data_IF_411930736770
#
_entry.id   IF_411930736770
#
_cell.length_a   1.000
_cell.length_b   1.000
_cell.length_c   1.000
_cell.angle_alpha   90.00
_cell.angle_beta   90.00
_cell.angle_gamma   90.00
#
_symmetry.space_group_name_H-M   'P 1'
#
loop_
_entity.id
_entity.type
_entity.pdbx_description
1 polymer ?
#
# COMPACT_ATOMS: atom_id res chain seq x y z
N UNK A 1 9.40 30.39 -6.33
CA UNK A 1 10.22 30.78 -5.36
C UNK A 1 10.53 32.01 -6.00
N UNK A 2 10.64 32.56 -7.06
CA UNK A 2 10.92 34.37 -7.07
C UNK A 2 9.75 34.86 -6.81
N UNK A 3 8.34 34.87 -6.27
CA UNK A 3 7.65 35.76 -5.82
C UNK A 3 7.70 35.77 -4.67
N UNK A 4 8.62 34.77 -3.92
CA UNK A 4 8.83 34.83 -2.20
C UNK A 4 10.09 36.05 -2.29
N UNK A 5 11.25 35.81 -3.44
CA UNK A 5 12.37 37.01 -3.59
C UNK A 5 12.22 38.29 -3.87
N UNK A 6 10.98 39.01 -4.14
CA UNK A 6 10.23 39.67 -4.43
C UNK A 6 9.19 40.48 -3.10
N UNK A 7 8.53 39.35 -2.54
CA UNK A 7 7.55 39.52 -1.36
C UNK A 7 7.98 38.82 -0.39
N UNK A 8 8.91 38.76 0.67
CA UNK A 8 9.02 38.20 1.74
C UNK A 8 8.11 37.99 2.99
N UNK A 9 6.83 37.96 2.40
CA UNK A 9 6.03 39.09 3.20
C UNK A 9 4.37 38.08 2.55
N UNK A 10 4.60 37.35 1.69
CA UNK A 10 3.51 37.09 0.92
C UNK A 10 3.30 35.73 1.65
N UNK A 11 2.17 35.21 2.82
CA UNK A 11 1.89 34.21 2.96
C UNK A 11 1.45 32.82 2.13
N UNK A 12 0.70 33.56 1.18
CA UNK A 12 0.12 32.44 0.17
C UNK A 12 1.42 31.84 -0.75
N UNK A 13 2.15 32.76 -1.16
CA UNK A 13 3.23 32.56 -1.88
C UNK A 13 4.01 31.50 -1.19
N UNK A 14 4.34 31.31 0.02
CA UNK A 14 4.95 30.27 1.24
C UNK A 14 3.79 29.12 1.04
N UNK A 15 2.55 29.35 1.29
CA UNK A 15 1.63 28.42 1.54
C UNK A 15 1.50 27.24 0.34
N UNK A 16 1.34 28.09 -0.77
CA UNK A 16 1.36 27.26 -1.81
C UNK A 16 2.47 26.02 -2.27
N UNK A 17 4.02 27.27 -2.25
CA UNK A 17 5.17 26.31 -2.35
C UNK A 17 5.15 25.07 -1.62
N UNK A 18 4.42 25.38 0.06
CA UNK A 18 4.45 23.84 1.06
C UNK A 18 3.40 22.87 0.15
N UNK A 19 2.27 23.33 -0.21
CA UNK A 19 1.24 22.49 -1.26
C UNK A 19 2.29 21.52 -2.14
N UNK A 20 2.83 22.52 -2.81
CA UNK A 20 3.51 21.41 -4.11
C UNK A 20 4.60 21.04 -3.32
N UNK A 21 5.23 21.19 -2.60
CA UNK A 21 6.20 20.49 -2.06
C UNK A 21 5.67 19.20 -1.32
N UNK A 22 4.51 19.45 -0.94
CA UNK A 22 3.97 18.06 0.05
C UNK A 22 3.49 17.02 -0.81
N UNK A 23 2.81 17.30 -2.43
CA UNK A 23 2.51 16.43 -3.07
C UNK A 23 3.82 16.05 -3.82
N UNK A 24 4.83 16.53 -4.30
CA UNK A 24 6.33 15.95 -4.69
C UNK A 24 6.95 15.17 -3.58
N UNK A 25 6.20 14.67 -2.11
CA UNK A 25 6.83 14.22 -1.37
C UNK A 25 7.94 14.66 -0.65
N UNK A 26 8.08 15.86 -0.74
CA UNK A 26 9.11 16.86 -0.41
C UNK A 26 8.77 17.24 0.83
N UNK A 27 8.88 16.50 2.56
CA UNK A 27 7.71 16.78 3.06
C UNK A 27 8.66 17.82 4.57
N UNK A 28 9.99 17.69 4.21
CA UNK A 28 10.46 18.80 5.18
C UNK A 28 10.68 20.17 4.95
N UNK A 29 10.63 19.78 3.22
CA UNK A 29 10.94 21.65 2.86
C UNK A 29 9.30 21.83 2.41
N UNK A 30 8.57 21.07 2.50
CA UNK A 30 6.97 21.35 2.73
C UNK A 30 7.07 22.27 3.90
N UNK A 31 7.48 21.38 5.10
CA UNK A 31 6.93 22.01 6.24
C UNK A 31 8.08 23.45 6.33
N UNK A 32 9.10 23.72 6.10
CA UNK A 32 9.73 25.10 6.05
C UNK A 32 8.28 26.12 5.79
N UNK A 33 8.36 26.02 4.49
CA UNK A 33 7.17 26.54 3.58
C UNK A 33 6.21 26.95 4.32
N UNK A 34 5.40 25.94 4.46
CA UNK A 34 4.22 26.01 5.62
C UNK A 34 4.33 26.81 6.81
N UNK A 35 5.62 26.51 7.73
CA UNK A 35 5.94 27.48 8.30
C UNK A 35 5.67 28.97 8.68
N UNK A 36 6.87 28.97 7.39
CA UNK A 36 6.74 30.69 6.86
C UNK A 36 5.33 31.34 6.51
N UNK A 37 4.40 30.49 5.57
CA UNK A 37 3.10 31.23 5.29
C UNK A 37 2.52 31.15 6.99
N UNK A 38 2.14 30.33 7.50
CA UNK A 38 1.73 30.24 8.81
C UNK A 38 2.06 31.32 9.86
N UNK A 39 3.24 31.64 9.82
CA UNK A 39 3.60 32.96 10.56
C UNK A 39 3.53 34.41 10.23
N UNK A 40 3.33 34.30 8.82
CA UNK A 40 2.46 35.48 8.12
C UNK A 40 0.69 35.78 8.03
N UNK A 41 0.06 34.16 8.29
CA UNK A 41 -0.93 33.66 8.30
C UNK A 41 -1.62 32.58 9.10
N UNK A 42 -1.18 32.83 10.66
CA UNK A 42 -1.24 32.02 11.72
C UNK A 42 -2.56 31.07 11.74
N UNK A 43 -3.89 31.70 11.17
CA UNK A 43 -5.35 30.50 11.18
C UNK A 43 -5.92 30.43 9.80
N UNK A 44 -4.99 29.81 9.16
CA UNK A 44 -5.28 29.15 7.65
C UNK A 44 -5.05 27.99 8.06
N UNK A 45 -6.63 27.49 8.44
CA UNK A 45 -7.16 25.72 9.02
C UNK A 45 -6.67 24.83 7.69
N UNK A 46 -6.53 25.41 6.71
CA UNK A 46 -6.28 24.13 5.31
C UNK A 46 -4.84 23.93 5.65
N UNK A 47 -4.04 25.26 5.28
CA UNK A 47 -2.15 24.49 5.74
C UNK A 47 -1.87 24.38 6.97
N UNK A 48 -2.98 24.28 8.04
CA UNK A 48 -2.87 23.78 9.46
C UNK A 48 -2.90 22.40 9.31
N UNK A 49 -3.65 22.15 8.63
CA UNK A 49 -3.78 20.63 8.28
C UNK A 49 -2.97 19.57 7.58
N UNK A 50 -2.54 20.22 6.71
CA UNK A 50 -1.48 19.92 5.57
C UNK A 50 -0.51 19.92 6.07
N UNK A 51 -0.04 21.19 7.04
CA UNK A 51 1.62 21.27 7.52
C UNK A 51 1.50 20.01 8.57
N UNK A 52 0.58 19.77 9.42
CA UNK A 52 0.29 18.67 10.09
C UNK A 52 0.36 17.16 9.52
N UNK A 53 -0.15 16.80 9.01
CA UNK A 53 -0.07 16.30 7.89
C UNK A 53 1.47 15.85 6.91
N UNK A 54 2.19 16.65 6.57
CA UNK A 54 3.21 16.71 6.56
C UNK A 54 4.23 16.19 7.41
N UNK A 55 4.02 16.91 8.54
CA UNK A 55 5.19 16.08 9.87
C UNK A 55 4.31 14.94 10.21
N UNK A 56 3.33 14.55 10.00
CA UNK A 56 3.01 13.01 10.33
C UNK A 56 3.99 11.93 9.32
N UNK A 57 3.65 12.52 8.28
CA UNK A 57 4.82 11.89 7.12
C UNK A 57 6.26 11.50 7.55
N UNK A 58 6.97 12.36 7.60
CA UNK A 58 8.35 12.55 8.42
C UNK A 58 8.37 12.37 10.02
N UNK A 59 7.46 11.75 10.87
CA UNK A 59 7.65 11.78 12.16
C UNK A 59 7.60 12.19 13.08
N UNK A 60 7.55 13.36 12.81
CA UNK A 60 7.06 14.98 13.65
C UNK A 60 6.02 15.15 14.13
N UNK A 61 5.83 14.34 15.27
CA UNK A 61 4.50 14.28 15.63
C UNK A 61 4.23 15.23 16.38
N UNK A 62 4.88 15.85 17.27
CA UNK A 62 4.91 16.77 18.53
C UNK A 62 3.94 17.89 17.77
N UNK A 63 5.48 18.19 16.99
CA UNK A 63 4.72 19.32 16.18
C UNK A 63 3.68 19.50 14.96
N UNK A 64 3.33 18.43 14.49
CA UNK A 64 1.94 17.55 13.58
C UNK A 64 0.61 17.85 14.44
N UNK A 65 0.71 17.28 15.86
CA UNK A 65 -0.11 17.84 16.96
C UNK A 65 -0.46 19.39 17.53
N UNK A 66 1.00 19.68 17.65
CA UNK A 66 0.57 21.07 17.40
C UNK A 66 -0.42 21.82 16.51
N UNK A 67 -0.03 21.45 15.21
CA UNK A 67 -0.73 22.31 14.18
C UNK A 67 -2.45 21.77 14.17
N UNK A 68 -2.10 20.49 14.49
CA UNK A 68 -4.02 20.10 14.86
C UNK A 68 -4.29 20.55 15.92
N UNK A 69 -3.85 20.60 17.16
CA UNK A 69 -4.51 21.48 17.97
C UNK A 69 -4.84 23.26 18.07
N UNK A 70 -3.81 23.50 16.96
CA UNK A 70 -4.40 24.94 16.27
C UNK A 70 -5.62 25.22 15.67
N UNK A 71 -5.42 24.11 14.75
CA UNK A 71 -6.37 23.75 13.67
C UNK A 71 -7.66 23.38 14.28
N UNK A 72 -7.53 22.76 15.36
CA UNK A 72 -9.18 22.55 16.29
C UNK A 72 -9.21 23.37 17.19
N UNK A 73 -8.59 24.44 17.47
CA UNK A 73 -9.03 25.82 18.15
C UNK A 73 -9.78 27.26 16.69
N UNK A 74 -9.62 26.20 15.82
CA UNK A 74 -10.14 27.20 15.06
C UNK A 74 -11.62 26.26 14.72
N UNK A 75 -11.16 25.47 14.31
CA UNK A 75 -12.53 24.90 14.18
C UNK A 75 -12.64 23.83 15.19
N UNK A 76 -13.09 23.54 16.06
CA UNK A 76 -12.84 22.22 17.19
C UNK A 76 -14.06 20.94 16.58
N UNK A 77 -14.70 20.95 15.49
CA UNK A 77 -15.72 20.11 15.01
C UNK A 77 -14.82 19.20 13.98
N UNK A 78 -13.48 19.63 13.61
CA UNK A 78 -13.04 19.22 12.61
C UNK A 78 -12.69 17.97 12.45
N UNK A 79 -13.67 17.00 11.93
CA UNK A 79 -13.34 15.68 11.89
C UNK A 79 -12.23 15.31 11.33
N UNK A 80 -11.53 15.69 10.22
CA UNK A 80 -9.92 15.66 9.79
C UNK A 80 -9.04 15.87 10.63
N UNK A 81 -9.32 16.96 11.56
CA UNK A 81 -8.02 17.37 12.32
C UNK A 81 -8.08 16.33 13.59
N UNK A 82 -9.54 16.18 14.11
CA UNK A 82 -9.57 15.49 15.06
C UNK A 82 -8.81 13.94 15.05
N UNK A 83 -9.42 13.40 13.98
CA UNK A 83 -8.99 11.72 13.19
C UNK A 83 -7.48 11.66 12.93
N UNK A 84 -6.70 12.79 12.38
CA UNK A 84 -5.13 12.76 12.33
C UNK A 84 -4.34 13.49 13.35
N UNK A 85 -4.85 13.81 14.81
CA UNK A 85 -4.69 13.75 16.25
C UNK A 85 -4.65 12.92 16.76
N UNK A 86 -5.59 11.67 16.77
CA UNK A 86 -5.74 10.91 16.97
C UNK A 86 -4.81 9.71 16.69
N UNK A 87 -4.75 9.64 15.19
CA UNK A 87 -3.37 8.90 14.60
C UNK A 87 -2.18 8.93 15.16
N UNK A 88 -1.95 10.62 14.80
CA UNK A 88 -0.64 10.80 15.41
C UNK A 88 0.09 10.93 16.92
N UNK A 89 -1.11 10.44 18.20
CA UNK A 89 -0.75 10.48 19.47
C UNK A 89 -0.93 8.96 19.26
N UNK A 90 -1.82 7.89 18.03
CA UNK A 90 -1.28 6.71 18.75
C UNK A 90 0.09 6.10 17.90
N UNK A 91 0.62 6.79 16.84
CA UNK A 91 1.92 6.79 15.54
C UNK A 91 3.16 7.08 16.69
N UNK A 92 2.98 8.57 17.39
CA UNK A 92 4.13 8.74 18.18
C UNK A 92 4.44 7.89 19.95
N UNK A 93 3.47 7.66 20.24
CA UNK A 93 3.26 6.25 21.18
C UNK A 93 4.28 4.92 21.15
N UNK A 94 4.01 4.83 19.19
CA UNK A 94 4.10 3.82 18.99
C UNK A 94 5.96 4.01 18.04
N UNK A 95 6.48 4.67 18.27
CA UNK A 95 7.71 5.04 17.89
C UNK A 95 8.74 5.80 18.58
N UNK A 96 8.27 6.41 19.86
CA UNK A 96 9.52 6.69 20.71
C UNK A 96 10.14 5.45 21.65
N UNK A 97 9.47 4.32 21.31
CA UNK A 97 10.14 3.08 20.67
C UNK A 97 11.18 2.36 20.37
N UNK A 98 11.70 2.67 19.17
CA UNK A 98 12.36 2.49 18.28
C UNK A 98 13.55 2.55 18.38
N UNK A 99 15.02 3.35 18.65
CA UNK A 99 15.96 3.24 18.56
C UNK A 99 16.55 3.92 20.02
N UNK A 100 15.65 4.14 21.11
CA UNK A 100 16.13 4.60 22.28
C UNK A 100 15.25 4.39 23.25
N UNK A 101 14.60 3.32 23.16
CA UNK A 101 13.84 2.03 24.01
C UNK A 101 13.58 1.03 23.09
N UNK A 102 14.98 0.06 22.89
CA UNK A 102 14.80 -1.43 22.35
C UNK A 102 13.47 -2.06 23.30
N UNK A 103 13.32 -1.97 24.72
CA UNK A 103 11.99 -1.88 25.56
C UNK A 103 11.16 -1.90 24.62
N UNK A 104 10.41 -0.70 23.59
CA UNK A 104 9.58 -0.05 23.12
C UNK A 104 9.15 -0.78 21.52
N UNK A 105 10.37 -0.61 20.96
CA UNK A 105 10.19 -1.54 19.69
C UNK A 105 9.67 -3.08 19.87
N UNK A 106 10.71 -3.90 20.77
CA UNK A 106 10.18 -5.61 21.74
C UNK A 106 8.80 -5.01 21.97
N UNK A 107 8.10 -4.12 22.72
CA UNK A 107 6.58 -3.91 22.73
C UNK A 107 5.76 -3.99 21.76
N UNK A 108 6.26 -3.00 21.05
CA UNK A 108 5.45 -3.30 19.49
C UNK A 108 5.58 -4.46 18.40
N UNK A 109 6.36 -5.33 18.61
CA UNK A 109 6.90 -6.65 18.26
C UNK A 109 6.24 -7.64 18.63
N UNK A 110 6.30 -7.56 19.98
CA UNK A 110 5.49 -8.15 21.28
C UNK A 110 4.13 -8.30 20.89
N UNK A 111 3.76 -7.02 21.06
CA UNK A 111 1.93 -6.77 20.22
C UNK A 111 1.82 -7.18 18.70
N UNK A 112 2.44 -7.05 18.13
CA UNK A 112 2.24 -7.82 16.83
C UNK A 112 2.63 -9.11 16.70
N UNK A 113 3.44 -9.94 17.25
CA UNK A 113 3.77 -11.16 17.34
C UNK A 113 2.58 -11.78 18.50
N UNK A 114 1.61 -11.23 19.52
CA UNK A 114 0.80 -11.65 19.91
C UNK A 114 -0.85 -11.48 19.14
N UNK A 115 -0.94 -10.47 18.68
CA UNK A 115 -1.70 -10.36 17.03
C UNK A 115 -1.92 -11.25 16.53
N UNK A 116 -0.71 -11.59 15.99
CA UNK A 116 -0.47 -12.61 15.01
C UNK A 116 -0.80 -14.18 15.22
N UNK A 117 -0.33 -13.99 16.65
CA UNK A 117 -0.46 -15.85 17.19
C UNK A 117 -1.86 -15.86 17.29
N UNK A 118 -2.51 -15.27 17.62
CA UNK A 118 -4.08 -15.39 18.25
C UNK A 118 -4.66 -15.02 16.61
N UNK A 119 -4.74 -14.90 16.12
CA UNK A 119 -4.65 -14.80 14.53
C UNK A 119 -4.67 -16.05 13.69
N UNK A 120 -3.28 -16.43 13.98
CA UNK A 120 -2.45 -17.67 12.94
C UNK A 120 -2.62 -19.35 13.92
N UNK A 121 -3.20 -18.81 15.42
CA UNK A 121 -4.01 -20.12 16.27
C UNK A 121 -2.49 -20.87 16.29
N UNK A 122 -1.46 -20.06 16.21
CA UNK A 122 -0.21 -20.69 16.81
C UNK A 122 0.84 -19.20 17.26
N UNK A 123 1.47 -20.04 18.31
CA UNK A 123 2.33 -19.30 19.35
C UNK A 123 3.91 -18.94 17.82
N UNK A 124 3.65 -17.65 17.37
CA UNK A 124 4.68 -17.32 16.60
C UNK A 124 6.21 -17.25 16.90
N UNK A 125 7.44 -16.83 16.61
CA UNK A 125 8.58 -16.58 16.95
C UNK A 125 8.51 -15.00 17.06
N UNK A 126 9.38 -15.25 18.25
CA UNK A 126 10.32 -13.15 18.27
C UNK A 126 10.75 -12.74 16.93
N UNK A 127 10.24 -12.11 16.41
CA UNK A 127 11.42 -11.16 15.39
C UNK A 127 11.79 -10.19 15.65
N UNK A 128 13.61 -9.84 14.94
CA UNK A 128 14.22 -8.59 15.26
C UNK A 128 14.24 -7.90 14.07
N UNK A 129 13.90 -6.26 14.55
CA UNK A 129 13.84 -5.60 13.24
C UNK A 129 15.42 -4.88 13.35
N UNK A 130 16.14 -4.44 11.83
CA UNK A 130 17.39 -4.08 11.27
C UNK A 130 17.54 -2.99 10.66
N UNK A 131 17.89 -1.97 10.94
CA UNK A 131 17.87 -1.38 10.13
C UNK A 131 18.88 -1.65 8.79
N UNK A 132 18.97 -2.02 7.26
CA UNK A 132 19.50 -2.22 6.30
C UNK A 132 20.25 -1.23 5.43
N UNK A 133 21.40 -0.57 5.63
CA UNK A 133 21.86 0.28 5.27
C UNK A 133 22.15 0.16 3.77
N UNK A 134 23.10 -0.76 3.04
CA UNK A 134 22.59 -1.45 1.78
C UNK A 134 22.20 -2.36 1.40
N UNK A 135 21.56 -2.16 0.42
CA UNK A 135 20.75 -3.36 -0.60
C UNK A 135 21.39 -4.52 -1.07
N UNK A 136 20.48 -5.60 -0.50
CA UNK A 136 21.25 -6.70 -1.66
C UNK A 136 21.28 -7.00 -2.58
N UNK A 137 22.04 -7.06 -3.74
CA UNK A 137 22.27 -7.12 -5.32
C UNK A 137 20.87 -7.71 -6.11
N UNK A 138 20.83 -8.74 -5.41
CA UNK A 138 19.33 -9.53 -5.41
C UNK A 138 17.97 -9.12 -5.51
N UNK A 139 18.03 -7.78 -4.41
CA UNK A 139 16.74 -7.37 -4.19
C UNK A 139 16.27 -6.40 -5.23
N UNK A 140 15.06 -6.19 -5.47
CA UNK A 140 14.49 -5.15 -6.51
C UNK A 140 14.30 -3.66 -5.50
N UNK A 141 14.83 -2.54 -6.77
CA UNK A 141 15.52 -1.47 -6.15
C UNK A 141 13.95 -0.83 -5.18
N UNK A 142 12.80 -0.85 -5.55
CA UNK A 142 11.72 -0.62 -5.42
C UNK A 142 11.27 -1.16 -3.67
N UNK A 143 11.79 -2.68 -3.30
CA UNK A 143 11.42 -3.23 -2.28
C UNK A 143 11.77 -2.37 -0.85
N UNK A 144 11.43 -1.93 0.13
CA UNK A 144 11.68 -1.64 1.30
C UNK A 144 11.68 -2.49 2.63
N UNK A 145 11.81 -3.61 2.39
CA UNK A 145 11.70 -4.87 3.28
C UNK A 145 12.03 -6.27 3.10
N UNK A 146 13.29 -6.50 4.20
CA UNK A 146 13.28 -8.25 3.63
C UNK A 146 13.37 -9.05 5.05
N UNK A 147 13.47 -10.29 4.63
CA UNK A 147 13.46 -11.02 5.79
C UNK A 147 14.21 -12.14 5.81
N UNK A 148 15.23 -12.01 6.24
CA UNK A 148 16.91 -13.12 6.30
C UNK A 148 16.58 -13.36 7.77
N UNK A 149 16.10 -13.79 8.89
CA UNK A 149 16.05 -14.26 9.82
C UNK A 149 15.88 -13.04 10.83
N UNK A 150 15.96 -11.47 10.13
CA UNK A 150 15.66 -10.92 10.90
C UNK A 150 14.97 -9.94 9.51
N UNK A 151 13.69 -8.99 10.24
CA UNK A 151 13.10 -8.13 9.59
C UNK A 151 14.40 -6.54 9.32
N UNK A 152 14.36 -6.72 8.07
CA UNK A 152 15.22 -5.83 7.34
C UNK A 152 14.72 -4.27 7.21
N UNK A 153 14.78 -3.38 7.45
CA UNK A 153 14.32 -1.91 6.55
C UNK A 153 14.80 -1.60 5.94
N UNK A 154 14.75 -1.28 4.66
CA UNK A 154 15.86 -0.84 3.80
C UNK A 154 15.49 0.88 3.77
N UNK A 155 16.21 1.27 4.32
CA UNK A 155 16.22 2.89 4.21
C UNK A 155 16.81 3.70 3.30
N UNK A 156 15.58 3.75 2.50
CA UNK A 156 16.01 4.42 1.22
C UNK A 156 15.44 6.29 1.31
N UNK A 157 16.62 6.65 1.74
CA UNK A 157 16.14 8.34 1.61
C UNK A 157 15.56 8.47 3.28
N UNK A 158 14.75 9.46 2.96
CA UNK A 158 14.08 9.87 4.45
C UNK A 158 13.07 9.23 4.70
N UNK A 159 13.24 8.96 6.42
CA UNK A 159 12.22 7.92 7.03
C UNK A 159 10.46 8.30 7.15
N UNK A 160 10.04 6.97 6.65
CA UNK A 160 8.68 7.53 6.67
C UNK A 160 8.12 6.69 7.66
N UNK A 161 7.86 7.02 8.62
CA UNK A 161 7.09 6.14 9.75
C UNK A 161 5.91 4.98 10.01
N UNK A 162 5.01 6.09 8.73
CA UNK A 162 3.72 5.31 8.29
C UNK A 162 4.22 4.35 7.49
N UNK A 163 5.40 4.43 6.63
CA UNK A 163 5.48 3.45 5.55
C UNK A 163 6.70 2.25 6.35
N UNK A 164 6.70 2.72 7.58
CA UNK A 164 7.93 1.92 8.24
C UNK A 164 6.90 0.82 9.27
N UNK A 165 5.76 0.94 10.13
CA UNK A 165 4.87 0.12 10.19
C UNK A 165 4.80 -0.68 9.54
N UNK A 166 3.99 -0.34 8.16
CA UNK A 166 3.42 -1.36 7.15
C UNK A 166 4.53 -2.17 6.81
N UNK A 167 5.85 -1.71 6.37
CA UNK A 167 6.99 -2.88 6.21
C UNK A 167 7.03 -3.85 7.03
N UNK A 168 7.22 -2.94 8.38
CA UNK A 168 7.06 -4.46 9.64
C UNK A 168 6.08 -5.19 9.65
N UNK A 169 5.05 -4.44 9.60
CA UNK A 169 3.93 -5.46 9.39
C UNK A 169 3.64 -6.79 8.13
N UNK A 170 3.98 -6.31 6.97
CA UNK A 170 4.67 -7.03 5.91
C UNK A 170 5.05 -7.93 5.99
N UNK A 171 6.85 -7.72 6.18
CA UNK A 171 7.65 -8.53 6.60
C UNK A 171 7.50 -9.87 7.96
N UNK A 172 6.82 -9.11 8.82
CA UNK A 172 5.92 -10.13 9.76
C UNK A 172 5.04 -10.90 9.48
N UNK A 173 4.59 -10.80 8.33
CA UNK A 173 3.14 -11.66 7.94
C UNK A 173 3.93 -12.68 7.07
N UNK A 174 4.96 -12.87 6.05
CA UNK A 174 6.02 -13.57 5.65
C UNK A 174 6.55 -14.65 6.90
N UNK A 175 7.12 -14.03 7.95
CA UNK A 175 7.38 -14.72 8.94
C UNK A 175 6.25 -15.97 9.89
N UNK A 176 5.07 -15.61 9.76
CA UNK A 176 3.97 -15.95 10.04
C UNK A 176 3.27 -17.53 8.98
N UNK A 177 3.23 -16.79 7.82
CA UNK A 177 3.43 -17.94 6.80
C UNK A 177 4.22 -18.92 7.00
N UNK A 178 5.26 -18.15 7.07
CA UNK A 178 6.90 -19.56 6.64
C UNK A 178 6.02 -20.46 8.35
N UNK A 179 5.61 -20.04 9.34
CA UNK A 179 5.14 -20.90 11.05
C UNK A 179 4.13 -21.41 10.80
N UNK A 180 3.25 -21.50 9.68
CA UNK A 180 2.33 -22.64 9.38
C UNK A 180 2.13 -23.24 8.18
N UNK A 181 2.73 -23.16 7.27
CA UNK A 181 2.99 -23.97 6.08
C UNK A 181 4.50 -24.57 5.79
N UNK A 182 4.21 -26.31 5.82
CA UNK A 182 4.88 -26.62 5.27
C UNK A 182 5.50 -26.66 3.78
N UNK A 183 5.00 -25.40 3.07
CA UNK A 183 5.61 -25.14 2.04
C UNK A 183 5.39 -23.84 1.83
N UNK A 184 5.96 -23.31 0.39
CA UNK A 184 5.81 -21.87 -0.24
C UNK A 184 4.42 -21.61 -1.10
N UNK A 185 3.35 -20.53 -0.15
CA UNK A 185 2.27 -20.10 -0.84
C UNK A 185 2.33 -19.74 -2.03
N UNK A 186 1.50 -19.87 -2.98
CA UNK A 186 1.46 -18.44 -4.44
C UNK A 186 2.32 -17.36 -4.40
N UNK A 187 3.02 -16.74 -4.86
CA UNK A 187 3.56 -15.61 -4.85
C UNK A 187 2.28 -14.73 -4.41
N UNK A 188 1.59 -14.93 -5.42
CA UNK A 188 0.36 -13.57 -5.42
C UNK A 188 -0.66 -14.24 -3.63
N UNK A 189 -0.74 -14.95 -2.99
CA UNK A 189 -1.44 -15.54 -1.82
C UNK A 189 -0.57 -14.89 -1.10
N UNK A 190 0.64 -15.42 -0.87
CA UNK A 190 1.87 -14.75 -0.15
C UNK A 190 2.06 -12.74 -0.50
N UNK A 191 2.25 -12.25 -0.91
CA UNK A 191 2.33 -11.00 -1.13
C UNK A 191 0.94 -10.13 -0.85
N UNK A 192 0.17 -10.86 -1.40
CA UNK A 192 -1.62 -10.60 -0.87
C UNK A 192 -1.82 -10.48 0.56
N UNK A 193 -1.38 -11.69 1.09
CA UNK A 193 -1.49 -11.67 2.45
C UNK A 193 -0.62 -10.84 3.77
N UNK A 194 0.45 -10.75 3.01
CA UNK A 194 1.62 -9.82 3.58
C UNK A 194 0.67 -7.98 3.56
N UNK A 195 0.21 -7.65 2.16
CA UNK A 195 -0.35 -6.18 1.87
C UNK A 195 -1.39 -6.20 2.67
N UNK A 196 -2.11 -7.38 2.52
CA UNK A 196 -3.78 -6.94 3.44
C UNK A 196 -3.07 -7.07 5.15
N UNK A 197 -2.16 -7.49 5.43
CA UNK A 197 -2.06 -7.57 7.14
C UNK A 197 -1.31 -6.27 7.10
N UNK A 198 -0.84 -5.64 6.16
CA UNK A 198 0.60 -4.36 6.13
C UNK A 198 -0.90 -3.28 6.87
N UNK A 199 -2.02 -3.19 6.69
CA UNK A 199 -2.63 -1.73 6.79
C UNK A 199 -2.21 -0.35 5.81
N UNK A 200 -2.14 -0.39 4.99
CA UNK A 200 -1.98 0.48 3.93
C UNK A 200 -3.16 0.72 3.50
N UNK A 201 -3.85 2.24 3.07
CA UNK A 201 -4.86 2.03 2.61
C UNK A 201 -5.51 1.64 1.16
N UNK A 202 -6.52 0.90 1.11
CA UNK A 202 -6.76 0.21 -0.26
C UNK A 202 -7.61 1.47 -1.44
N UNK A 203 -7.68 2.61 -1.08
CA UNK A 203 -8.06 3.84 -1.62
C UNK A 203 -7.98 4.48 -3.12
N UNK A 204 -6.89 3.63 -2.70
CA UNK A 204 -6.08 4.36 -4.09
C UNK A 204 -5.87 3.16 -5.49
N UNK A 205 -6.14 1.80 -4.68
CA UNK A 205 -6.07 0.24 -5.64
C UNK A 205 -7.25 0.54 -5.35
N UNK A 206 -8.40 0.71 -5.43
CA UNK A 206 -9.59 0.07 -5.87
C UNK A 206 -9.99 0.91 -7.14
N UNK A 207 -9.59 2.59 -7.75
CA UNK A 207 -9.78 2.97 -8.49
C UNK A 207 -9.08 2.34 -10.04
N UNK A 208 -7.60 1.83 -8.91
CA UNK A 208 -6.57 1.08 -10.04
C UNK A 208 -7.28 -0.20 -10.52
N UNK A 209 -7.84 -1.00 -9.80
CA UNK A 209 -7.92 -1.85 -9.99
C UNK A 209 -9.35 -1.86 -10.90
N UNK A 210 -10.31 -1.36 -10.42
CA UNK A 210 -11.72 -1.15 -11.43
C UNK A 210 -11.07 -0.29 -13.31
N UNK A 211 -10.01 0.46 -13.10
CA UNK A 211 -9.93 0.84 -14.26
C UNK A 211 -8.70 -0.14 -15.27
N UNK A 212 -8.00 -0.85 -14.36
CA UNK A 212 -7.87 -2.09 -14.79
C UNK A 212 -8.44 -3.42 -15.12
N UNK A 213 -9.45 -3.47 -14.84
CA UNK A 213 -10.81 -4.67 -15.12
C UNK A 213 -11.18 -4.20 -16.36
N UNK A 214 -12.09 -2.62 -16.41
CA UNK A 214 -12.78 -2.28 -17.68
C UNK A 214 -11.62 -2.37 -18.82
N UNK A 215 -10.29 -2.11 -18.35
CA UNK A 215 -9.53 -2.33 -20.10
C UNK A 215 -8.74 -3.52 -20.32
N UNK A 216 -9.30 -4.40 -19.69
CA UNK A 216 -8.97 -5.62 -19.90
C UNK A 216 -7.09 -5.65 -19.61
N UNK A 217 -6.88 -5.32 -18.50
CA UNK A 217 -5.58 -5.18 -18.07
C UNK A 217 -4.92 -5.68 -16.65
N UNK A 218 -6.07 -6.41 -16.66
CA UNK A 218 -5.63 -7.65 -15.44
C UNK A 218 -4.61 -8.53 -15.25
N UNK A 219 -3.80 -8.40 -14.55
CA UNK A 219 -2.56 -9.65 -14.83
C UNK A 219 -3.25 -11.10 -14.31
N UNK A 220 -3.39 -12.25 -15.06
CA UNK A 220 -3.46 -13.68 -14.79
C UNK A 220 -2.90 -13.81 -13.29
N UNK A 221 -3.49 -14.47 -11.94
CA UNK A 221 -3.32 -14.75 -10.76
C UNK A 221 -2.13 -16.01 -10.93
N UNK A 222 -2.00 -16.71 -12.02
CA UNK A 222 -0.67 -17.79 -12.50
C UNK A 222 0.49 -16.93 -13.09
N UNK A 223 0.24 -15.81 -13.38
CA UNK A 223 1.47 -15.10 -13.46
C UNK A 223 1.78 -14.10 -12.75
N UNK A 224 1.28 -14.08 -11.69
CA UNK A 224 1.97 -13.42 -10.53
C UNK A 224 2.41 -14.08 -9.16
N UNK A 225 3.34 -15.20 -9.91
CA UNK A 225 4.42 -16.62 -8.95
C UNK A 225 5.43 -15.60 -8.43
N UNK A 226 5.66 -14.38 -9.35
CA UNK A 226 7.22 -13.77 -8.68
C UNK A 226 7.25 -12.16 -9.31
N UNK A 227 6.08 -11.82 -8.18
CA UNK A 227 6.08 -10.07 -8.13
C UNK A 227 7.08 -9.76 -8.18
N UNK A 228 8.44 -9.73 -7.56
CA UNK A 228 9.57 -9.13 -7.64
C UNK A 228 10.08 -9.01 -9.27
N UNK A 229 9.80 -10.00 -10.36
CA UNK A 229 10.47 -9.67 -11.51
C UNK A 229 9.33 -8.55 -12.60
N UNK A 230 8.06 -8.30 -11.84
CA UNK A 230 7.37 -7.63 -13.07
C UNK A 230 8.04 -6.35 -12.90
N UNK A 231 8.05 -5.99 -14.17
CA UNK A 231 8.21 -4.49 -14.89
C UNK A 231 7.27 -3.49 -14.01
N UNK A 232 8.35 -2.31 -13.31
CA UNK A 232 7.93 -2.02 -12.33
C UNK A 232 6.48 -0.82 -12.87
N UNK A 233 6.61 -0.92 -13.52
CA UNK A 233 5.11 0.23 -13.66
C UNK A 233 3.67 -1.16 -13.69
N UNK A 234 3.97 -2.08 -13.18
CA UNK A 234 3.14 -3.21 -13.06
C UNK A 234 2.89 -3.70 -11.83
N UNK A 235 4.19 -3.66 -11.25
CA UNK A 235 3.98 -4.06 -9.43
C UNK A 235 3.08 -3.15 -8.76
N UNK A 236 2.66 -2.03 -8.93
CA UNK A 236 1.68 -1.48 -7.90
C UNK A 236 0.82 -2.48 -8.48
N UNK A 237 0.23 -2.49 -9.70
CA UNK A 237 -1.27 -3.57 -10.11
C UNK A 237 -1.08 -4.76 -9.57
N UNK A 238 0.15 -4.94 -9.37
CA UNK A 238 0.18 -7.16 -9.28
C UNK A 238 -0.08 -6.93 -7.63
N UNK A 239 0.45 -6.20 -6.58
CA UNK A 239 0.35 -6.03 -5.29
C UNK A 239 -1.27 -5.58 -5.06
N UNK A 240 -2.02 -4.43 -5.66
CA UNK A 240 -3.65 -4.26 -5.39
C UNK A 240 -3.84 -5.67 -5.89
N UNK A 241 -3.51 -6.40 -6.86
CA UNK A 241 -4.76 -7.75 -7.65
C UNK A 241 -4.38 -8.86 -6.27
N UNK A 242 -3.57 -9.21 -6.13
CA UNK A 242 -2.97 -9.80 -4.83
C UNK A 242 -3.60 -10.05 -3.57
N UNK A 243 -3.59 -8.66 -3.14
CA UNK A 243 -4.35 -8.03 -2.02
C UNK A 243 -5.81 -8.13 -2.04
N UNK A 244 -6.38 -7.96 -3.25
CA UNK A 244 -7.92 -7.94 -3.60
C UNK A 244 -8.70 -9.14 -3.74
N UNK A 245 -7.62 -10.39 -4.63
CA UNK A 245 -8.23 -11.56 -4.80
C UNK A 245 -8.20 -12.59 -2.91
N UNK A 246 -7.22 -12.00 -1.94
CA UNK A 246 -7.18 -12.38 -0.61
C UNK A 246 -8.08 -11.87 0.20
N UNK A 247 -7.94 -10.56 0.17
CA UNK A 247 -9.76 -10.02 0.33
C UNK A 247 -11.04 -10.88 0.01
N UNK A 248 -10.93 -10.97 -1.14
CA UNK A 248 -12.39 -11.85 -1.20
C UNK A 248 -12.21 -13.42 -1.18
N UNK A 249 -11.14 -14.17 -1.29
CA UNK A 249 -11.45 -15.54 -0.55
C UNK A 249 -11.69 -15.19 0.83
N UNK A 250 -11.11 -14.34 1.74
CA UNK A 250 -11.63 -14.11 3.60
C UNK A 250 -12.93 -14.09 3.41
N UNK A 251 -13.87 -13.24 2.28
CA UNK A 251 -14.78 -12.78 2.60
C UNK A 251 -15.84 -14.19 1.85
N UNK A 252 -15.75 -15.50 1.19
CA UNK A 252 -16.24 -16.42 1.45
C UNK A 252 -16.16 -17.45 2.11
N UNK A 253 -14.59 -17.43 2.70
CA UNK A 253 -14.61 -18.80 3.53
C UNK A 253 -14.40 -18.34 5.29
N UNK A 254 -14.29 -16.52 5.68
CA UNK A 254 -13.93 -16.61 6.91
C UNK A 254 -11.91 -16.68 7.43
N UNK A 255 -11.89 -16.20 8.05
CA UNK A 255 -10.42 -16.14 8.49
C UNK A 255 -9.98 -17.94 9.00
N UNK A 256 -10.36 -18.38 9.47
CA UNK A 256 -10.07 -19.87 9.90
C UNK A 256 -9.93 -20.64 8.66
N UNK A 257 -10.84 -21.08 8.20
CA UNK A 257 -11.35 -21.70 6.88
C UNK A 257 -10.00 -21.65 5.66
N UNK A 258 -10.01 -20.10 5.69
CA UNK A 258 -8.88 -19.39 4.76
C UNK A 258 -7.56 -19.99 5.33
N UNK A 259 -7.07 -20.11 6.24
CA UNK A 259 -5.81 -20.36 6.76
C UNK A 259 -5.68 -21.73 6.38
N UNK A 260 -6.70 -22.58 6.03
CA UNK A 260 -6.84 -24.17 6.05
C UNK A 260 -6.53 -24.14 4.16
N UNK A 261 -7.09 -23.16 3.40
CA UNK A 261 -6.67 -23.19 2.17
C UNK A 261 -5.61 -22.24 1.83
N UNK A 262 -4.87 -21.57 2.23
CA UNK A 262 -3.30 -21.44 2.61
C UNK A 262 -2.51 -22.14 3.15
N UNK A 263 -2.75 -22.67 3.48
CA UNK A 263 -1.66 -24.55 4.20
C UNK A 263 -1.61 -25.10 3.20
N UNK A 264 -2.92 -25.75 2.07
CA UNK A 264 -3.02 -26.65 1.39
C UNK A 264 -2.48 -25.72 0.48
N UNK A 265 -2.69 -24.80 -0.34
CA UNK A 265 -2.44 -24.00 -1.02
C UNK A 265 -0.67 -24.35 -1.20
N UNK A 266 0.27 -23.81 -0.14
CA UNK A 266 1.48 -24.03 -0.49
C UNK A 266 1.71 -24.85 -0.59
N UNK A 267 1.45 -26.64 -0.29
CA UNK A 267 1.88 -27.56 -0.56
C UNK A 267 1.17 -28.37 -2.12
N UNK A 268 0.09 -28.03 -2.24
CA UNK A 268 -0.52 -28.30 -3.69
C UNK A 268 -0.57 -27.40 -4.76
N UNK A 269 -0.35 -26.24 -4.53
CA UNK A 269 -0.72 -24.95 -5.52
C UNK A 269 -2.21 -24.48 -5.36
N UNK A 270 -1.89 -23.80 -6.01
CA UNK A 270 -3.11 -22.30 -5.58
C UNK A 270 -4.74 -23.23 -6.59
N UNK A 271 -4.75 -24.08 -7.70
CA UNK A 271 -5.67 -24.07 -8.34
C UNK A 271 -6.20 -25.55 -7.80
N UNK A 272 -5.29 -26.83 -6.90
CA UNK A 272 -5.47 -28.17 -6.06
C UNK A 272 -6.42 -27.60 -4.81
N UNK A 273 -5.90 -26.33 -4.24
CA UNK A 273 -6.48 -26.03 -3.32
C UNK A 273 -7.83 -25.17 -3.10
N UNK A 274 -8.05 -24.31 -4.24
CA UNK A 274 -8.98 -23.85 -4.04
C UNK A 274 -10.08 -24.59 -4.66
N UNK A 275 -9.90 -25.55 -5.71
CA UNK A 275 -10.97 -27.19 -5.43
C UNK A 275 -11.33 -27.36 -4.37
N UNK A 276 -10.60 -28.01 -2.96
CA UNK A 276 -9.82 -28.58 -2.41
C UNK A 276 -11.58 -28.05 -1.24
N UNK A 277 -11.58 -26.51 -1.35
CA UNK A 277 -11.93 -25.85 -0.32
C UNK A 277 -13.12 -24.90 -0.83
N UNK A 278 -13.19 -24.32 -2.24
CA UNK A 278 -14.54 -23.64 -2.94
C UNK A 278 -15.67 -24.59 -3.87
N UNK A 279 -14.88 -25.94 -4.05
CA UNK A 279 -15.72 -26.70 -5.42
C UNK A 279 -15.37 -25.95 -6.31
N UNK A 280 -14.60 -25.28 -7.00
CA UNK A 280 -14.30 -24.19 -8.19
C UNK A 280 -12.72 -24.55 -8.58
N UNK A 281 -12.38 -24.41 -9.59
CA UNK A 281 -10.89 -24.28 -10.41
C UNK A 281 -10.60 -22.74 -10.45
N UNK A 282 -9.14 -22.25 -10.24
CA UNK A 282 -8.85 -21.15 -10.45
C UNK A 282 -9.02 -20.03 -11.13
N UNK A 283 -9.44 -20.77 -12.52
CA UNK A 283 -9.86 -19.75 -13.83
C UNK A 283 -11.22 -19.53 -13.24
N UNK A 284 -12.35 -20.57 -12.94
CA UNK A 284 -13.27 -19.78 -12.36
C UNK A 284 -13.59 -19.26 -10.98
N UNK A 285 -12.17 -19.20 -10.04
CA UNK A 285 -12.53 -18.20 -9.24
C UNK A 285 -12.23 -16.91 -9.32
N UNK A 286 -11.09 -16.56 -10.45
CA UNK A 286 -10.77 -15.84 -11.08
C UNK A 286 -11.36 -14.92 -11.86
N UNK A 287 -12.39 -15.73 -12.58
CA UNK A 287 -13.90 -14.15 -13.12
C UNK A 287 -14.70 -14.40 -12.19
N UNK A 288 -14.67 -15.55 -11.21
CA UNK A 288 -16.08 -14.52 -9.95
C UNK A 288 -15.34 -13.29 -9.09
N UNK A 289 -14.26 -13.17 -8.94
CA UNK A 289 -13.08 -12.28 -8.08
C UNK A 289 -13.19 -10.98 -9.24
N UNK A 290 -12.95 -10.94 -10.76
CA UNK A 290 -12.72 -10.11 -11.28
C UNK A 290 -14.38 -9.41 -11.42
N UNK A 291 -15.54 -10.15 -11.35
CA UNK A 291 -16.78 -9.97 -11.65
C UNK A 291 -17.10 -8.96 -10.52
N UNK A 292 -16.65 -9.70 -9.29
CA UNK A 292 -16.88 -8.43 -8.17
C UNK A 292 -15.83 -6.90 -7.85
N UNK A 293 -15.15 -7.17 -8.63
CA UNK A 293 -14.03 -5.97 -8.74
C UNK A 293 -15.25 -4.71 -9.65
N UNK A 294 -15.85 -5.32 -11.05
CA UNK A 294 -16.66 -4.36 -11.84
C UNK A 294 -17.99 -4.59 -10.87
N UNK A 295 -18.38 -4.17 -10.13
CA UNK A 295 -19.66 -4.56 -9.32
C UNK A 295 -19.61 -3.83 -8.08
N UNK A 296 -18.46 -3.47 -7.57
CA UNK A 296 -17.91 -2.75 -6.19
C UNK A 296 -18.11 -1.25 -6.53
N UNK A 297 -17.85 -0.92 -7.76
CA UNK A 297 -17.40 0.80 -8.30
C UNK A 297 -18.43 1.37 -7.86
N UNK A 298 -18.61 2.49 -7.28
CA UNK A 298 -19.93 3.23 -7.01
C UNK A 298 -19.72 4.45 -8.67
N UNK A 299 -18.30 4.04 -9.35
CA UNK A 299 -17.79 4.78 -10.43
C UNK A 299 -18.80 4.14 -11.87
N UNK A 300 -19.72 4.94 -12.59
CA UNK A 300 -20.45 4.33 -14.05
C UNK A 300 -19.22 4.89 -14.87
N UNK A 301 -20.16 3.54 -16.20
CA UNK A 301 -19.01 3.84 -17.85
C UNK A 301 -19.37 5.40 -18.23
N UNK A 302 -20.19 6.21 -17.88
CA UNK A 302 -20.23 7.44 -18.16
C UNK A 302 -19.69 8.48 -18.00
N UNK A 303 -18.74 8.08 -16.92
CA UNK A 303 -17.51 9.13 -16.78
C UNK A 303 -16.33 8.82 -17.60
N UNK A 304 -16.51 7.87 -18.62
CA UNK A 304 -15.15 7.74 -19.81
C UNK A 304 -15.17 8.27 -21.27
N UNK A 305 -16.91 8.82 -21.41
CA UNK A 305 -17.64 9.02 -22.76
C UNK A 305 -16.38 10.10 -23.38
N UNK A 306 -14.72 10.72 -22.88
CA UNK A 306 -14.02 10.89 -23.55
C UNK A 306 -13.11 10.32 -24.37
N UNK A 307 -13.07 8.94 -24.29
CA UNK A 307 -11.86 8.22 -25.25
C UNK A 307 -12.28 6.90 -25.64
N UNK A 308 -13.70 6.76 -25.87
CA UNK A 308 -14.26 5.08 -26.16
C UNK A 308 -14.78 4.78 -27.65
N UNK A 309 -13.64 5.47 -28.57
CA UNK A 309 -13.98 4.80 -29.98
C UNK A 309 -13.66 3.24 -29.92
N UNK A 310 -14.31 2.10 -29.55
CA UNK A 310 -14.03 0.81 -29.77
C UNK A 310 -14.58 -0.18 -28.72
N UNK A 311 -15.89 -0.23 -28.98
CA UNK A 311 -16.87 -1.91 -28.21
C UNK A 311 -17.49 -1.51 -26.99
N UNK A 312 -18.85 -1.69 -26.66
CA UNK A 312 -19.93 -1.91 -26.07
C UNK A 312 -19.13 -3.26 -25.58
N UNK A 313 -18.40 -2.97 -24.28
CA UNK A 313 -18.58 -4.58 -23.12
C UNK A 313 -19.15 -4.69 -22.11
N UNK A 314 -20.56 -5.11 -22.14
CA UNK A 314 -21.77 -5.33 -21.25
C UNK A 314 -21.36 -5.95 -19.99
N UNK A 315 -21.72 -5.80 -18.72
CA UNK A 315 -20.89 -6.53 -17.47
C UNK A 315 -20.74 -8.16 -17.87
N UNK A 316 -21.84 -8.81 -18.96
CA UNK A 316 -22.04 -10.25 -18.77
C UNK A 316 -21.05 -11.21 -20.03
N UNK A 317 -20.32 -10.17 -20.55
CA UNK A 317 -19.50 -10.44 -21.62
C UNK A 317 -17.81 -11.01 -22.37
N UNK A 318 -17.87 -10.69 -20.40
CA UNK A 318 -15.89 -10.63 -20.46
C UNK A 318 -15.68 -12.52 -20.58
N UNK A 319 -14.69 -12.72 -21.18
CA UNK A 319 -13.99 -14.07 -21.63
C UNK A 319 -13.03 -13.78 -21.31
N UNK A 320 -11.72 -14.34 -19.86
CA UNK A 320 -10.45 -14.13 -19.76
C UNK A 320 -9.92 -14.83 -21.01
N UNK A 321 -8.54 -13.51 -20.91
CA UNK A 321 -7.61 -14.33 -21.90
C UNK A 321 -7.08 -15.45 -21.71
N UNK A 322 -7.27 -16.23 -22.69
CA UNK A 322 -6.21 -17.61 -22.94
C UNK A 322 -5.27 -17.44 -22.70
N UNK A 323 -4.43 -18.68 -21.88
CA UNK A 323 -2.99 -18.22 -21.80
C UNK A 323 -2.25 -18.18 -22.68
N UNK A 324 -2.52 -18.21 -24.05
CA UNK A 324 -1.79 -18.68 -25.11
C UNK A 324 -1.49 -17.30 -26.19
N UNK A 325 -2.66 -16.46 -26.09
CA UNK A 325 -2.43 -15.60 -27.05
C UNK A 325 -1.49 -14.19 -27.04
N UNK A 326 -0.63 -13.98 -25.89
CA UNK A 326 0.38 -12.49 -25.85
C UNK A 326 1.58 -13.20 -26.12
N UNK A 327 1.49 -14.17 -27.36
CA UNK A 327 3.09 -14.05 -28.07
C UNK A 327 3.11 -12.86 -29.58
N UNK A 328 1.57 -12.10 -29.61
CA UNK A 328 1.90 -11.64 -30.53
C UNK A 328 1.63 -9.86 -30.66
N UNK A 329 2.63 -9.28 -29.66
CA UNK A 329 2.80 -8.14 -30.15
C UNK A 329 4.10 -7.69 -30.33
N UNK A 330 4.77 -8.57 -30.70
CA UNK A 330 5.96 -7.52 -31.72
C UNK A 330 5.46 -7.66 -33.10
N UNK A 331 5.45 -6.81 -33.41
CA UNK A 331 5.66 -6.80 -34.74
C UNK A 331 4.33 -4.99 -35.38
N UNK A 332 5.02 -3.91 -35.35
CA UNK A 332 4.71 -2.87 -36.62
C UNK A 332 5.68 -1.89 -36.32
N UNK A 333 7.35 -1.76 -36.54
CA UNK A 333 7.69 -1.40 -37.71
C UNK A 333 8.04 0.47 -37.77
N UNK A 334 9.40 0.40 -36.55
CA UNK A 334 10.63 1.24 -37.59
C UNK A 334 9.74 2.42 -38.58
N UNK A 335 10.69 3.64 -38.03
CA UNK A 335 10.06 4.77 -38.46
C UNK A 335 10.80 6.23 -37.69
N UNK A 336 11.96 6.87 -38.28
CA UNK A 336 12.72 7.79 -37.70
C UNK A 336 13.62 7.86 -36.46
N UNK A 337 14.29 8.03 -36.04
CA UNK A 337 15.73 9.00 -36.75
C UNK A 337 16.59 8.95 -36.07
N UNK A 338 17.76 9.00 -37.27
CA UNK A 338 18.95 9.31 -36.73
C UNK A 338 19.25 10.31 -36.25
N UNK A 339 20.06 10.72 -35.68
CA UNK A 339 21.58 11.68 -35.32
C UNK A 339 22.03 11.77 -34.04
#
# INVERSE_FOLDING_TARGET
MRVIELDPNCAGAYLNAGAVLFIMRRYPDAVKFYRRGLELSPKNLPALLDAAKACEMIGEWDEALRYLNEALSIDPSSEVALRRKERILREKKAFEVLEGHVDELDRFLERLRREFSERFGIELPRAEVRIVKEKPPQMPEWSAGMLEGYIGLVVHGEFDPGVTVAVIRHEYAHLALRSICDGIPPGWMEEGIAEFLSGVSADLDRERLWEAAVRGRLIPLRRLEDLRNLPAERVRLAYAEARSAVEYLIALLDWKPFLELVKTAAVKGADRSIRDHLGMNLDEFEGEWMRSILSSSQLRPKDLEGDLQGGRCRYGDYKPQKSEDLRTDEKHKDGCYRA
#
